data_IF_822592689674
#
_entry.id   IF_822592689674
#
_cell.length_a   1.000
_cell.length_b   1.000
_cell.length_c   1.000
_cell.angle_alpha   90.00
_cell.angle_beta   90.00
_cell.angle_gamma   90.00
#
_symmetry.space_group_name_H-M   'P 1'
#
loop_
_entity.id
_entity.type
_entity.pdbx_description
1 polymer ?
#
# COMPACT_ATOMS: atom_id res chain seq x y z
N UNK A 1 6.08 4.74 -32.02
CA UNK A 1 5.86 5.77 -30.80
C UNK A 1 5.03 4.71 -29.73
N UNK A 2 3.79 3.93 -30.00
CA UNK A 2 3.04 3.27 -29.01
C UNK A 2 4.08 2.27 -28.55
N UNK A 3 5.32 1.52 -29.45
CA UNK A 3 5.96 0.67 -29.06
C UNK A 3 7.22 1.09 -27.67
N UNK A 4 7.54 1.95 -28.42
CA UNK A 4 8.60 2.78 -26.59
C UNK A 4 8.29 3.35 -25.70
N UNK A 5 6.61 3.57 -25.45
CA UNK A 5 5.68 4.05 -24.25
C UNK A 5 5.22 2.68 -23.84
N UNK A 6 5.01 1.48 -24.16
CA UNK A 6 5.49 0.01 -23.68
C UNK A 6 6.54 -0.58 -23.31
N UNK A 7 7.71 -0.11 -23.43
CA UNK A 7 8.80 -0.69 -23.31
C UNK A 7 9.13 0.42 -21.75
N UNK A 8 8.96 1.47 -21.68
CA UNK A 8 9.27 2.43 -20.38
C UNK A 8 8.77 1.72 -19.26
N UNK A 9 7.55 1.76 -19.93
CA UNK A 9 6.05 1.31 -18.52
C UNK A 9 6.57 -0.11 -18.27
N UNK A 10 6.84 -1.42 -18.72
CA UNK A 10 7.36 -2.43 -18.37
C UNK A 10 8.65 -2.49 -17.67
N UNK A 11 9.21 -1.23 -18.27
CA UNK A 11 10.87 -1.18 -17.22
C UNK A 11 10.53 -0.93 -16.00
N UNK A 12 9.28 0.34 -16.04
CA UNK A 12 9.34 0.53 -14.23
C UNK A 12 8.72 -0.05 -13.61
N UNK A 13 8.11 -1.32 -14.33
CA UNK A 13 7.01 -2.39 -13.36
C UNK A 13 7.98 -3.26 -13.00
N UNK A 14 8.88 -4.08 -13.58
CA UNK A 14 9.97 -4.78 -13.34
C UNK A 14 11.10 -4.21 -12.38
N UNK A 15 11.37 -3.00 -12.44
CA UNK A 15 12.54 -2.46 -11.48
C UNK A 15 11.28 -2.13 -10.51
N UNK A 16 10.30 -2.28 -10.18
CA UNK A 16 9.41 -2.03 -9.16
C UNK A 16 9.53 -2.98 -8.46
N UNK A 17 8.90 -4.27 -9.14
CA UNK A 17 9.27 -5.73 -8.11
C UNK A 17 10.02 -6.00 -7.51
N UNK A 18 11.31 -5.80 -8.50
CA UNK A 18 12.87 -6.16 -8.02
C UNK A 18 13.31 -5.23 -6.92
N UNK A 19 12.90 -3.98 -6.95
CA UNK A 19 13.38 -3.73 -5.76
C UNK A 19 12.38 -4.22 -3.97
N UNK A 20 11.37 -4.54 -4.47
CA UNK A 20 10.28 -5.08 -3.24
C UNK A 20 10.71 -6.41 -3.12
N UNK A 21 11.21 -7.29 -3.72
CA UNK A 21 11.86 -8.65 -4.09
C UNK A 21 12.87 -8.56 -3.55
N UNK A 22 13.83 -7.65 -3.68
CA UNK A 22 15.17 -7.76 -3.03
C UNK A 22 15.58 -6.68 -1.81
N UNK A 23 14.52 -6.44 -1.19
CA UNK A 23 14.55 -4.97 -0.24
C UNK A 23 15.13 -5.87 0.95
N UNK A 24 15.98 -5.33 1.72
CA UNK A 24 16.59 -6.23 2.36
C UNK A 24 15.77 -5.59 4.21
N UNK A 25 15.39 -6.46 5.24
CA UNK A 25 15.29 -6.18 6.40
C UNK A 25 15.24 -6.80 7.31
N UNK A 26 15.94 -6.60 8.34
CA UNK A 26 15.65 -7.44 9.75
C UNK A 26 14.81 -7.84 10.50
N UNK A 27 14.70 -9.10 11.05
CA UNK A 27 13.31 -9.21 11.53
C UNK A 27 13.82 -10.26 12.41
N UNK A 28 13.04 -9.85 13.99
CA UNK A 28 13.77 -10.43 15.31
C UNK A 28 12.95 -12.18 15.34
N UNK A 29 11.54 -11.80 14.85
CA UNK A 29 10.48 -13.22 14.98
C UNK A 29 10.41 -13.80 13.42
N UNK A 30 9.49 -15.17 13.11
CA UNK A 30 8.99 -15.35 12.44
C UNK A 30 7.49 -15.01 12.08
N UNK A 31 6.91 -14.35 12.57
CA UNK A 31 5.84 -13.30 12.46
C UNK A 31 6.31 -11.60 12.28
N UNK A 32 7.13 -11.46 12.13
CA UNK A 32 8.03 -9.85 11.28
C UNK A 32 8.02 -10.64 9.85
N UNK A 33 8.64 -11.94 9.66
CA UNK A 33 9.31 -12.29 8.49
C UNK A 33 7.95 -12.56 7.72
N UNK A 34 6.93 -13.19 7.90
CA UNK A 34 6.08 -13.27 7.63
C UNK A 34 5.55 -12.08 7.21
N UNK A 35 5.18 -10.83 8.04
CA UNK A 35 4.21 -9.46 7.67
C UNK A 35 5.07 -9.11 6.65
N UNK A 36 6.36 -8.65 6.69
CA UNK A 36 7.02 -7.93 5.58
C UNK A 36 7.19 -8.55 4.22
N UNK A 37 6.94 -9.95 4.62
CA UNK A 37 7.11 -10.62 3.30
C UNK A 37 5.56 -10.86 2.23
N UNK A 38 4.72 -10.66 3.25
CA UNK A 38 2.96 -10.32 2.95
C UNK A 38 3.15 -8.91 1.98
N UNK A 39 4.05 -8.00 2.41
CA UNK A 39 3.98 -6.44 1.82
C UNK A 39 4.87 -6.60 0.78
N UNK A 40 5.87 -7.40 0.71
CA UNK A 40 6.63 -7.19 -0.03
C UNK A 40 5.99 -8.71 -1.43
N UNK A 41 5.43 -9.44 -1.56
CA UNK A 41 4.44 -9.87 -2.31
C UNK A 41 3.77 -9.04 -2.89
N UNK A 42 2.76 -8.57 -2.36
CA UNK A 42 1.77 -7.93 -2.37
C UNK A 42 1.96 -6.55 -3.64
N UNK A 43 3.57 -6.12 -3.55
CA UNK A 43 3.93 -5.27 -3.99
C UNK A 43 4.47 -5.80 -5.48
N UNK A 44 5.19 -6.93 -5.08
CA UNK A 44 5.73 -7.43 -6.31
C UNK A 44 4.96 -8.21 -7.49
N UNK A 45 3.71 -8.61 -6.63
CA UNK A 45 2.43 -9.42 -7.91
C UNK A 45 1.72 -7.77 -8.29
N UNK A 46 1.57 -7.21 -7.34
CA UNK A 46 0.98 -5.57 -8.26
C UNK A 46 1.78 -5.31 -9.47
N UNK A 47 3.11 -4.62 -9.26
CA UNK A 47 3.97 -4.45 -10.43
C UNK A 47 4.05 -5.33 -11.63
N UNK A 48 3.88 -6.92 -11.13
CA UNK A 48 4.41 -7.94 -12.34
C UNK A 48 3.07 -7.91 -13.34
N UNK A 49 1.43 -8.31 -12.82
CA UNK A 49 0.41 -7.86 -13.16
C UNK A 49 0.31 -6.92 -14.01
N UNK A 50 0.68 -5.84 -13.86
CA UNK A 50 0.93 -4.65 -14.60
C UNK A 50 1.94 -4.38 -15.70
N UNK A 51 2.74 -5.47 -15.46
CA UNK A 51 4.03 -5.51 -16.37
C UNK A 51 3.65 -5.96 -18.28
N UNK A 52 2.28 -5.95 -18.67
CA UNK A 52 1.81 -6.60 -19.79
C UNK A 52 1.75 -5.31 -21.05
N UNK A 53 2.58 -5.50 -22.28
CA UNK A 53 2.74 -5.06 -23.38
C UNK A 53 1.36 -4.27 -24.27
N UNK A 54 0.35 -5.31 -23.73
CA UNK A 54 -0.80 -5.13 -24.18
C UNK A 54 -2.11 -4.04 -23.30
N UNK A 55 -2.61 -3.46 -24.27
CA UNK A 55 -3.77 -2.77 -23.53
C UNK A 55 -4.78 -3.84 -24.25
N UNK A 56 -5.78 -4.49 -22.88
CA UNK A 56 -6.87 -5.10 -23.54
C UNK A 56 -7.63 -4.86 -22.08
N UNK A 57 -8.72 -5.43 -21.79
CA UNK A 57 -9.81 -5.41 -21.42
C UNK A 57 -9.20 -6.24 -20.29
N UNK A 58 -8.59 -7.61 -20.25
CA UNK A 58 -8.03 -8.70 -19.67
C UNK A 58 -6.82 -8.08 -18.82
N UNK A 59 -5.99 -7.25 -19.16
CA UNK A 59 -5.23 -6.41 -18.69
C UNK A 59 -5.41 -5.68 -17.59
N UNK A 60 -6.15 -5.10 -18.04
CA UNK A 60 -6.89 -4.22 -16.99
C UNK A 60 -7.39 -4.71 -15.48
N UNK A 61 -8.34 -5.80 -15.98
CA UNK A 61 -8.32 -6.44 -14.61
C UNK A 61 -7.59 -7.59 -14.06
N UNK A 62 -6.18 -7.39 -14.65
CA UNK A 62 -5.13 -8.05 -14.04
C UNK A 62 -4.41 -6.95 -13.50
N UNK A 63 -4.51 -5.66 -13.70
CA UNK A 63 -3.79 -4.57 -13.31
C UNK A 63 -4.67 -4.06 -11.92
N UNK A 64 -5.82 -4.02 -12.19
CA UNK A 64 -6.70 -4.05 -10.67
C UNK A 64 -6.64 -5.10 -9.73
N UNK A 65 -6.51 -6.54 -10.07
CA UNK A 65 -6.37 -7.16 -9.27
C UNK A 65 -4.82 -7.05 -8.31
N UNK A 66 -4.03 -6.39 -9.23
CA UNK A 66 -2.93 -5.99 -8.31
C UNK A 66 -3.03 -5.24 -7.86
N UNK A 67 -3.73 -4.10 -7.17
CA UNK A 67 -3.67 -3.16 -6.61
C UNK A 67 -4.29 -4.09 -6.04
N UNK A 68 -5.28 -4.54 -5.67
CA UNK A 68 -5.95 -5.16 -4.42
C UNK A 68 -5.18 -6.01 -3.55
N UNK A 69 -4.38 -7.01 -4.11
CA UNK A 69 -3.46 -7.74 -3.73
C UNK A 69 -2.86 -6.71 -2.91
N UNK A 70 -2.32 -5.93 -3.53
CA UNK A 70 -1.08 -4.86 -2.81
C UNK A 70 -1.62 -3.99 -1.70
N UNK A 71 -3.15 -3.66 -1.86
CA UNK A 71 -3.58 -3.04 -0.67
C UNK A 71 -3.78 -3.86 0.54
N UNK A 72 -4.27 -5.14 0.12
CA UNK A 72 -4.41 -6.23 1.12
C UNK A 72 -3.27 -6.58 1.56
N UNK A 73 -2.02 -6.78 0.66
CA UNK A 73 -0.92 -6.93 1.42
C UNK A 73 -0.34 -6.03 2.35
N UNK A 74 -0.66 -4.75 2.28
CA UNK A 74 -0.27 -3.87 2.92
C UNK A 74 -0.59 -3.28 4.69
N UNK A 75 -2.26 -4.01 4.52
CA UNK A 75 -3.07 -4.04 5.06
C UNK A 75 -2.69 -4.71 6.52
N UNK A 76 -2.08 -6.11 6.63
CA UNK A 76 -1.80 -7.04 7.35
C UNK A 76 -0.29 -6.42 8.28
N UNK A 77 0.65 -6.19 7.78
CA UNK A 77 2.13 -5.61 8.88
C UNK A 77 1.10 -4.20 9.58
N UNK A 78 0.52 -3.71 8.90
CA UNK A 78 -0.04 -2.35 9.56
C UNK A 78 -1.50 -2.60 10.58
N UNK A 79 -1.68 -3.70 10.63
CA UNK A 79 -2.95 -4.30 11.48
C UNK A 79 -1.88 -4.63 12.62
N UNK A 80 -0.91 -6.10 12.51
CA UNK A 80 0.15 -6.34 13.06
C UNK A 80 0.78 -5.00 14.04
N UNK A 81 1.31 -4.48 13.21
CA UNK A 81 2.53 -3.23 14.49
C UNK A 81 1.51 -2.21 15.02
N UNK A 82 -0.11 -1.85 14.15
CA UNK A 82 -0.77 -0.80 14.57
C UNK A 82 -1.19 -1.63 15.96
N UNK A 83 -1.52 -2.93 16.47
CA UNK A 83 -2.38 -3.11 17.34
C UNK A 83 -1.22 -4.39 17.88
N UNK A 84 0.20 -4.04 18.30
CA UNK A 84 0.77 -5.21 18.62
C UNK A 84 0.50 -6.09 19.94
N UNK A 85 0.16 -5.31 21.11
CA UNK A 85 -0.44 -5.47 21.77
C UNK A 85 -2.04 -6.13 22.34
N UNK A 86 -2.79 -5.76 21.27
CA UNK A 86 -4.64 -6.07 21.58
C UNK A 86 -4.47 -6.98 20.24
N UNK A 87 -4.74 -8.90 20.84
CA UNK A 87 -4.97 -9.93 19.42
C UNK A 87 -6.41 -9.49 18.75
N UNK A 88 -7.51 -9.23 19.76
CA UNK A 88 -8.76 -8.92 19.53
C UNK A 88 -9.18 -8.02 18.53
N UNK A 89 -8.30 -6.83 18.63
CA UNK A 89 -8.84 -5.89 17.43
C UNK A 89 -7.62 -6.56 16.47
N UNK A 90 -6.72 -6.93 16.74
CA UNK A 90 -5.60 -7.58 14.99
C UNK A 90 -6.65 -8.66 14.64
N UNK A 91 -7.18 -9.41 15.03
CA UNK A 91 -7.95 -10.55 14.59
C UNK A 91 -9.64 -9.75 13.82
N UNK A 92 -10.05 -8.92 14.48
CA UNK A 92 -11.42 -8.26 14.17
C UNK A 92 -11.00 -7.45 12.54
N UNK A 93 -9.81 -6.67 12.90
CA UNK A 93 -9.31 -6.06 12.15
C UNK A 93 -8.63 -6.77 10.36
N UNK A 94 -8.20 -7.37 10.80
CA UNK A 94 -8.13 -8.52 9.89
C UNK A 94 -9.07 -9.36 8.97
N UNK A 95 -9.95 -9.99 10.01
CA UNK A 95 -11.39 -10.63 9.34
C UNK A 95 -11.85 -9.50 8.61
N UNK A 96 -11.61 -7.72 9.07
CA UNK A 96 -12.53 -7.04 8.15
C UNK A 96 -11.92 -6.81 6.39
N UNK A 97 -10.69 -6.69 6.71
CA UNK A 97 -9.81 -6.33 5.80
C UNK A 97 -9.78 -7.80 4.81
N UNK A 98 -9.63 -9.30 4.97
CA UNK A 98 -9.88 -10.07 4.31
C UNK A 98 -11.49 -10.26 3.81
N UNK A 99 -12.07 -9.53 3.92
CA UNK A 99 -14.10 -9.86 3.68
C UNK A 99 -13.81 -8.37 2.48
N UNK A 100 -13.20 -7.19 2.79
CA UNK A 100 -13.66 -6.68 1.98
C UNK A 100 -12.32 -6.92 0.91
N UNK A 101 -11.47 -7.62 0.74
CA UNK A 101 -10.54 -8.27 -0.34
C UNK A 101 -11.53 -9.20 -0.87
N UNK A 102 -12.11 -10.01 -0.22
CA UNK A 102 -13.34 -11.00 -0.95
C UNK A 102 -14.19 -10.32 -2.05
N UNK A 103 -14.87 -9.60 -1.19
CA UNK A 103 -15.80 -8.53 -1.80
C UNK A 103 -15.39 -7.75 -3.16
N UNK A 104 -14.29 -7.15 -2.99
CA UNK A 104 -13.69 -6.46 -4.09
C UNK A 104 -13.13 -7.44 -5.43
N UNK A 105 -12.34 -8.58 -5.26
CA UNK A 105 -12.66 -9.93 -6.03
C UNK A 105 -14.03 -10.48 -6.85
N UNK A 106 -14.69 -10.51 -6.37
CA UNK A 106 -16.06 -11.28 -6.68
C UNK A 106 -16.59 -10.69 -8.18
N UNK A 107 -16.58 -11.23 -9.01
CA UNK A 107 -16.97 -10.85 -10.24
C UNK A 107 -17.97 -9.81 -10.39
N UNK A 108 -19.25 -9.53 -9.68
CA UNK A 108 -20.25 -8.99 -10.02
C UNK A 108 -20.00 -7.49 -9.52
N UNK A 109 -18.63 -7.16 -8.79
CA UNK A 109 -18.27 -6.11 -8.17
C UNK A 109 -16.87 -5.58 -9.74
N UNK A 110 -16.76 -6.04 -10.36
CA UNK A 110 -16.23 -5.83 -11.31
C UNK A 110 -16.19 -4.91 -12.82
N UNK A 111 -17.55 -4.81 -12.54
CA UNK A 111 -17.94 -4.17 -13.34
C UNK A 111 -18.26 -2.39 -13.33
N UNK A 112 -18.54 -1.48 -14.65
CA UNK A 112 -18.10 -0.56 -14.61
C UNK A 112 -19.20 0.52 -13.70
N UNK A 113 -19.99 -0.01 -13.57
CA UNK A 113 -20.95 0.51 -12.35
C UNK A 113 -20.47 0.61 -10.95
N UNK A 114 -19.73 -0.33 -10.75
CA UNK A 114 -19.01 -0.19 -9.79
C UNK A 114 -17.69 0.67 -9.57
N UNK A 115 -17.44 1.40 -10.62
CA UNK A 115 -15.57 1.71 -10.46
C UNK A 115 -15.99 2.91 -9.32
N UNK A 116 -16.86 3.54 -9.60
CA UNK A 116 -16.82 4.60 -8.59
C UNK A 116 -16.88 3.90 -7.20
N UNK A 117 -17.63 2.96 -6.85
CA UNK A 117 -17.47 2.48 -5.29
C UNK A 117 -16.20 1.81 -5.11
N UNK A 118 -15.17 1.18 -6.08
CA UNK A 118 -13.89 0.40 -5.81
C UNK A 118 -12.98 1.61 -5.71
N UNK A 119 -13.19 2.57 -6.20
CA UNK A 119 -12.44 4.13 -6.49
C UNK A 119 -12.29 4.59 -4.98
N UNK A 120 -13.55 4.92 -4.47
CA UNK A 120 -14.25 5.30 -3.11
C UNK A 120 -13.71 4.28 -1.99
N UNK A 121 -13.61 3.09 -1.97
CA UNK A 121 -12.97 1.57 -1.09
C UNK A 121 -11.82 2.11 -0.98
N UNK A 122 -10.93 2.18 -2.04
CA UNK A 122 -9.52 2.19 -2.18
C UNK A 122 -9.02 3.23 -1.49
N UNK A 123 -9.84 4.38 -1.83
CA UNK A 123 -9.61 5.78 -1.19
C UNK A 123 -9.49 5.84 0.22
N UNK A 124 -10.95 5.44 0.52
CA UNK A 124 -11.19 5.13 1.92
C UNK A 124 -9.96 4.27 2.46
N UNK A 125 -9.43 3.15 2.60
CA UNK A 125 -8.42 2.77 2.31
C UNK A 125 -7.63 2.85 2.96
N UNK A 126 -6.59 3.82 1.94
CA UNK A 126 -5.69 5.05 1.93
C UNK A 126 -5.96 6.01 3.06
N UNK A 127 -7.13 6.67 2.90
CA UNK A 127 -7.58 6.99 4.27
C UNK A 127 -7.80 6.63 5.92
N UNK A 128 -7.50 5.08 5.67
CA UNK A 128 -8.45 4.55 6.92
C UNK A 128 -6.76 4.24 7.58
N UNK A 129 -5.75 4.65 7.23
CA UNK A 129 -4.57 4.80 8.28
C UNK A 129 -4.32 5.99 9.00
N UNK A 130 -5.24 7.22 8.24
CA UNK A 130 -4.88 8.21 9.57
C UNK A 130 -5.71 7.79 10.83
N UNK A 131 -6.90 6.82 10.33
CA UNK A 131 -7.14 5.99 11.78
C UNK A 131 -6.65 5.58 12.74
N UNK A 132 -5.85 4.31 12.71
CA UNK A 132 -4.77 4.03 13.59
C UNK A 132 -3.57 5.26 13.74
N UNK A 133 -3.14 6.14 12.84
CA UNK A 133 -2.62 7.05 13.33
C UNK A 133 -3.05 7.84 14.39
N UNK A 134 -4.53 8.58 14.46
CA UNK A 134 -4.99 9.65 15.05
C UNK A 134 -5.51 8.79 16.24
N UNK A 135 -5.67 7.40 16.41
CA UNK A 135 -6.26 6.66 17.32
C UNK A 135 -4.76 6.11 17.78
N UNK A 136 -3.62 6.29 17.34
CA UNK A 136 -2.38 5.43 18.35
C UNK A 136 -1.50 7.07 18.91
N UNK A 137 -2.09 8.54 18.56
CA UNK A 137 -1.78 9.17 18.99
C UNK A 137 -2.46 9.81 20.30
N UNK A 138 -4.02 9.38 20.47
CA UNK A 138 -4.98 9.16 21.66
C UNK A 138 -4.40 8.16 22.59
N UNK A 139 -3.90 7.60 21.92
CA UNK A 139 -3.83 6.17 23.26
C UNK A 139 -2.35 5.94 23.74
N UNK A 140 -1.11 6.73 22.65
CA UNK A 140 0.41 6.60 23.61
C UNK A 140 0.57 8.03 22.63
N UNK A 141 0.34 9.33 22.81
CA UNK A 141 0.49 10.30 22.61
C UNK A 141 1.50 10.53 21.19
N UNK A 142 1.42 12.17 20.87
CA UNK A 142 2.11 12.69 20.01
C UNK A 142 3.52 12.02 19.61
N UNK A 143 4.31 12.05 20.83
CA UNK A 143 5.77 11.75 21.28
C UNK A 143 6.47 10.65 19.98
N UNK A 144 5.35 9.89 21.15
CA UNK A 144 5.61 8.05 20.76
C UNK A 144 4.92 7.85 19.29
N UNK A 145 3.94 8.39 18.74
CA UNK A 145 3.50 8.43 17.67
C UNK A 145 4.41 8.78 16.38
N UNK A 146 4.95 10.18 16.79
CA UNK A 146 5.65 10.65 15.71
C UNK A 146 7.46 9.69 15.45
N UNK A 147 7.70 9.05 16.73
CA UNK A 147 9.06 8.25 16.07
C UNK A 147 8.55 6.84 15.73
N UNK A 148 7.08 6.76 15.93
CA UNK A 148 6.73 5.54 14.88
C UNK A 148 6.29 5.45 14.10
N UNK A 149 6.09 6.75 13.47
CA UNK A 149 5.57 7.30 12.07
C UNK A 149 6.70 8.24 11.33
N UNK A 150 7.44 8.55 11.44
CA UNK A 150 8.30 9.27 10.95
C UNK A 150 8.20 9.30 9.09
N UNK A 151 7.62 8.35 8.46
CA UNK A 151 7.91 8.38 7.03
C UNK A 151 6.59 8.08 6.46
N UNK A 152 5.30 8.48 7.10
CA UNK A 152 3.99 8.26 6.63
C UNK A 152 3.72 9.31 5.46
N UNK A 153 4.27 9.91 4.97
CA UNK A 153 3.89 11.20 4.72
C UNK A 153 2.96 10.98 2.52
N UNK A 154 2.40 11.87 2.94
CA UNK A 154 1.49 12.11 1.51
C UNK A 154 1.79 11.68 0.08
N UNK A 155 2.50 10.77 0.03
CA UNK A 155 2.57 10.57 -1.71
C UNK A 155 1.36 9.27 -2.16
N UNK A 156 0.62 8.98 -1.17
CA UNK A 156 -0.37 8.42 -1.60
C UNK A 156 -1.73 8.92 -1.72
N UNK A 157 -1.91 10.38 -1.04
CA UNK A 157 -2.93 11.79 -1.68
C UNK A 157 -2.26 12.18 -3.07
N UNK A 158 -1.34 12.33 -3.30
CA UNK A 158 -0.29 12.77 -4.32
C UNK A 158 -0.62 12.02 -5.35
N UNK A 159 -0.46 10.66 -5.51
CA UNK A 159 -1.16 9.97 -6.41
C UNK A 159 -2.26 10.37 -7.63
N UNK A 160 -3.00 11.12 -7.22
CA UNK A 160 -4.29 11.72 -7.58
C UNK A 160 -3.50 12.81 -8.52
N UNK A 161 -2.67 13.77 -8.33
CA UNK A 161 -2.70 14.45 -8.42
C UNK A 161 -1.85 14.45 -10.05
N UNK A 162 -1.49 13.40 -10.74
CA UNK A 162 -1.37 13.36 -12.19
C UNK A 162 -2.81 13.55 -13.11
N UNK A 163 -3.63 12.67 -12.71
CA UNK A 163 -5.08 12.89 -13.31
C UNK A 163 -5.55 14.56 -13.43
N UNK A 164 -4.88 14.91 -12.38
CA UNK A 164 -5.26 16.35 -12.20
C UNK A 164 -4.31 17.32 -13.62
N UNK A 165 -3.36 16.67 -13.59
CA UNK A 165 -2.27 17.30 -14.30
C UNK A 165 -2.68 17.20 -15.96
N UNK A 166 -2.77 16.01 -16.08
CA UNK A 166 -3.08 15.63 -17.52
C UNK A 166 -4.47 16.06 -18.11
N UNK A 167 -5.33 16.42 -17.38
CA UNK A 167 -6.73 17.24 -17.62
C UNK A 167 -6.59 18.72 -17.89
N UNK A 168 -5.45 19.41 -16.99
CA UNK A 168 -5.04 20.59 -17.51
C UNK A 168 -3.60 20.73 -19.19
N UNK A 169 -3.20 19.90 -19.54
CA UNK A 169 -1.96 19.64 -20.70
C UNK A 169 -2.45 18.68 -21.23
N UNK A 170 -2.83 18.32 -22.54
CA UNK A 170 -3.66 17.15 -22.96
C UNK A 170 -2.39 16.87 -23.96
N UNK A 171 -1.68 15.77 -23.78
CA UNK A 171 -0.75 15.36 -24.74
C UNK A 171 0.59 15.75 -25.30
N UNK A 172 1.04 16.64 -24.19
CA UNK A 172 2.41 17.28 -23.76
C UNK A 172 3.11 16.16 -23.34
N UNK A 173 3.10 15.32 -22.95
CA UNK A 173 3.93 13.98 -21.81
C UNK A 173 3.69 12.54 -22.81
N UNK A 174 3.43 12.33 -23.99
CA UNK A 174 3.49 11.25 -24.81
C UNK A 174 3.97 10.23 -24.58
N UNK A 175 5.61 10.32 -23.99
CA UNK A 175 6.97 9.48 -24.11
C UNK A 175 7.38 9.30 -22.63
N UNK A 176 7.80 10.12 -22.01
CA UNK A 176 8.13 10.92 -20.82
C UNK A 176 6.96 11.55 -19.91
N UNK A 177 6.80 11.39 -18.52
CA UNK A 177 5.99 12.27 -17.78
C UNK A 177 4.73 11.90 -18.21
N UNK A 178 3.91 10.92 -18.36
CA UNK A 178 2.47 10.34 -19.16
C UNK A 178 2.10 10.21 -17.55
N UNK A 179 0.66 10.49 -17.18
CA UNK A 179 0.12 10.47 -15.94
C UNK A 179 0.30 8.99 -15.63
N UNK A 180 0.32 7.72 -16.45
CA UNK A 180 0.60 6.85 -15.79
C UNK A 180 2.09 6.09 -15.19
N UNK A 181 2.92 6.92 -15.87
CA UNK A 181 4.14 6.67 -15.57
C UNK A 181 4.62 7.04 -14.20
N UNK A 182 4.49 8.47 -14.04
CA UNK A 182 4.41 8.94 -12.81
C UNK A 182 3.20 8.45 -11.74
N UNK A 183 2.36 7.88 -11.65
CA UNK A 183 1.27 6.96 -10.90
C UNK A 183 2.34 5.87 -10.57
N UNK A 184 3.20 5.04 -11.41
CA UNK A 184 4.04 4.07 -11.09
C UNK A 184 5.54 4.39 -10.12
N UNK A 185 5.78 5.65 -10.26
CA UNK A 185 6.54 6.21 -9.47
C UNK A 185 6.21 6.46 -8.25
N UNK A 186 5.12 7.19 -7.69
CA UNK A 186 4.56 7.47 -6.68
C UNK A 186 3.80 6.30 -5.92
N UNK A 187 3.52 4.60 -6.82
CA UNK A 187 3.36 4.10 -6.00
C UNK A 187 4.22 3.05 -5.55
N UNK A 188 5.95 3.36 -6.22
CA UNK A 188 7.29 2.99 -6.05
C UNK A 188 7.30 3.55 -4.15
N UNK A 189 7.25 4.87 -4.56
CA UNK A 189 8.00 5.98 -3.65
C UNK A 189 6.73 5.53 -1.78
N UNK A 190 5.09 5.47 -2.47
CA UNK A 190 4.70 5.03 -1.49
C UNK A 190 4.69 3.78 -0.53
N UNK A 191 5.24 2.68 -1.61
CA UNK A 191 5.40 1.48 -1.26
C UNK A 191 6.71 1.37 0.02
N UNK A 192 7.84 2.53 -0.22
CA UNK A 192 9.39 2.92 0.12
C UNK A 192 9.22 3.30 1.57
N UNK A 193 8.07 4.33 1.32
CA UNK A 193 7.64 5.29 2.78
C UNK A 193 7.13 4.07 3.36
N UNK A 194 6.15 3.32 2.86
CA UNK A 194 5.17 2.46 3.91
C UNK A 194 5.73 1.65 4.52
N UNK A 195 6.75 0.83 3.71
CA UNK A 195 7.96 -0.22 4.18
C UNK A 195 8.95 0.66 5.41
N UNK A 196 9.52 1.75 5.29
CA UNK A 196 9.98 2.76 6.17
C UNK A 196 9.39 2.76 7.58
N UNK A 197 8.07 3.05 7.17
CA UNK A 197 7.34 3.33 8.47
C UNK A 197 6.82 1.99 9.05
N UNK A 198 6.80 0.58 8.39
CA UNK A 198 6.81 -0.76 9.00
C UNK A 198 7.98 -1.26 9.81
N UNK A 199 9.23 -0.33 9.48
CA UNK A 199 10.19 -0.87 10.16
C UNK A 199 10.80 -0.17 10.76
N UNK A 200 10.34 1.85 11.22
CA UNK A 200 10.49 2.24 12.12
C UNK A 200 9.41 1.28 14.12
N UNK A 201 8.37 1.09 13.11
CA UNK A 201 7.56 0.19 13.93
C UNK A 201 8.10 -0.68 14.56
N UNK A 202 8.74 -1.98 13.81
CA UNK A 202 9.13 -2.91 14.53
C UNK A 202 10.58 -2.83 15.07
N UNK A 203 11.20 -1.75 14.79
CA UNK A 203 12.44 -0.93 15.67
C UNK A 203 12.19 -0.76 16.96
N UNK A 204 11.09 0.50 16.76
CA UNK A 204 10.41 0.42 18.05
C UNK A 204 9.94 -0.37 19.17
N UNK A 205 9.12 -1.58 18.53
CA UNK A 205 8.71 -2.58 19.55
C UNK A 205 9.38 -3.66 20.26
N UNK A 206 10.71 -3.71 18.95
CA UNK A 206 11.22 -4.52 19.69
C UNK A 206 12.87 -3.95 20.14
N UNK A 207 13.13 -3.03 20.32
CA UNK A 207 14.07 -1.97 21.27
C UNK A 207 13.64 -2.06 22.55
N UNK A 208 11.93 -1.97 23.06
CA UNK A 208 11.13 -1.54 24.62
C UNK A 208 11.03 -2.81 25.38
N UNK A 209 11.40 -2.73 26.03
CA UNK A 209 11.54 -4.05 27.20
C UNK A 209 10.14 -4.18 27.87
N UNK A 210 8.92 -3.36 27.44
CA UNK A 210 7.53 -3.61 27.96
C UNK A 210 6.93 -3.18 26.76
N UNK A 211 6.19 -3.59 25.45
CA UNK A 211 5.38 -3.33 24.43
C UNK A 211 3.86 -3.09 24.99
N UNK A 212 3.69 -3.93 25.74
CA UNK A 212 1.95 -4.32 26.12
C UNK A 212 1.56 -4.18 27.62
N UNK A 213 2.66 -3.46 28.91
CA UNK A 213 2.12 -3.56 29.59
C UNK A 213 1.15 -2.34 30.66
N UNK A 214 0.91 -1.49 29.59
CA UNK A 214 0.06 -0.49 29.82
C UNK A 214 -1.42 -0.64 30.11
N UNK A 215 -1.86 -1.04 31.25
CA UNK A 215 -3.58 -0.74 31.67
C UNK A 215 -3.67 0.58 31.72
N UNK A 216 -4.03 1.37 30.68
CA UNK A 216 -4.66 2.41 30.61
C UNK A 216 -5.82 2.79 31.69
N UNK A 217 -6.29 2.82 32.78
CA UNK A 217 -7.70 3.04 32.78
C UNK A 217 -7.12 4.25 34.28
N UNK A 218 -7.23 5.54 33.68
CA UNK A 218 -7.35 6.78 35.12
C UNK A 218 -8.58 7.32 34.28
#
# INVERSE_FOLDING_TARGET
MKQVLFSVNIHSHISGALIFIFLPYSTVSQEDLLVFSFFSFGVAVCFLLSANPRVSAITLQFNFLGIIILMWGSAIPTIYYGFYCDVGLQKNTTILSLNCFIITILPNFRGPTFRTYRDLMFSCLGFSIIFPVSHGVQLYGLEIQEKRMVTLNLFGVASYAPRVLERFFPRKHDIYGSSHQILHVMVVLAGLAHMTGLLSAFDYLHSQAVPCGWTGWY
#
